data_IF_562019662538
#
_entry.id   IF_562019662538
#
_cell.length_a   1.000
_cell.length_b   1.000
_cell.length_c   1.000
_cell.angle_alpha   90.00
_cell.angle_beta   90.00
_cell.angle_gamma   90.00
#
_symmetry.space_group_name_H-M   'P 1'
#
loop_
_entity.id
_entity.type
_entity.pdbx_description
1 polymer ?
#
# COMPACT_ATOMS: atom_id res chain seq x y z
N UNK A 1 17.46 -21.90 1.84
CA UNK A 1 16.81 -20.09 1.06
C UNK A 1 16.10 -20.17 0.10
N UNK A 2 14.46 -19.83 0.54
CA UNK A 2 13.45 -20.17 -0.50
C UNK A 2 13.96 -18.72 -1.08
N UNK A 3 14.21 -18.89 -2.76
CA UNK A 3 14.42 -18.24 -3.88
C UNK A 3 13.21 -17.30 -4.06
N UNK A 4 13.12 -16.21 -3.53
CA UNK A 4 12.28 -15.06 -3.69
C UNK A 4 12.70 -14.75 -5.45
N UNK A 5 12.23 -15.14 -6.39
CA UNK A 5 12.28 -15.28 -8.00
C UNK A 5 11.20 -15.01 -8.65
N UNK A 6 10.07 -14.89 -7.92
CA UNK A 6 8.95 -14.94 -8.55
C UNK A 6 8.28 -13.46 -9.29
N UNK A 7 9.54 -12.62 -8.78
CA UNK A 7 9.00 -10.89 -9.36
C UNK A 7 9.23 -10.93 -11.11
N UNK A 8 8.52 -9.58 -11.66
CA UNK A 8 9.16 -8.20 -11.01
C UNK A 8 7.76 -8.21 -9.90
N UNK A 9 8.25 -7.68 -8.57
CA UNK A 9 7.43 -6.89 -7.55
C UNK A 9 7.19 -5.82 -7.89
N UNK A 10 5.79 -5.30 -7.87
CA UNK A 10 5.63 -3.74 -7.54
C UNK A 10 5.30 -3.76 -6.22
N UNK A 11 5.82 -2.08 -5.68
CA UNK A 11 5.56 -1.53 -4.60
C UNK A 11 5.10 -0.27 -5.08
N UNK A 12 3.61 -0.22 -4.56
CA UNK A 12 3.21 1.07 -4.39
C UNK A 12 3.06 1.96 -3.12
N UNK A 13 3.17 3.25 -3.37
CA UNK A 13 3.72 4.00 -2.00
C UNK A 13 5.13 4.49 -1.96
N UNK A 14 5.86 3.62 -2.87
CA UNK A 14 6.98 3.46 -2.74
C UNK A 14 8.19 4.33 -2.05
N UNK A 15 7.45 5.82 -2.18
CA UNK A 15 8.30 6.97 -1.45
C UNK A 15 8.04 7.36 -0.23
N UNK A 16 6.97 6.54 0.26
CA UNK A 16 6.35 6.67 1.48
C UNK A 16 7.10 6.31 2.55
N UNK A 17 7.41 6.20 3.88
CA UNK A 17 8.07 5.25 4.61
C UNK A 17 8.16 3.72 4.58
N UNK A 18 6.19 2.91 4.70
CA UNK A 18 6.50 1.73 4.80
C UNK A 18 7.05 1.28 3.35
N UNK A 19 6.65 1.92 1.91
CA UNK A 19 6.55 1.12 0.96
C UNK A 19 8.74 0.88 0.86
N UNK A 20 9.64 2.51 0.75
CA UNK A 20 10.64 2.06 0.82
C UNK A 20 11.27 1.42 2.00
N UNK A 21 10.83 1.30 2.81
CA UNK A 21 11.19 0.39 3.68
C UNK A 21 11.00 -1.49 2.87
N UNK A 22 10.13 -1.31 2.23
CA UNK A 22 10.04 -2.65 1.60
C UNK A 22 10.75 -2.81 0.34
N UNK A 23 10.86 -1.94 -0.39
CA UNK A 23 11.69 -1.38 -1.61
C UNK A 23 13.40 -2.13 -1.68
N UNK A 24 13.66 -1.58 -0.30
CA UNK A 24 14.78 -1.86 0.57
C UNK A 24 15.09 -3.31 0.82
N UNK A 25 14.11 -3.60 1.30
CA UNK A 25 14.24 -4.92 1.83
C UNK A 25 14.47 -6.11 0.63
N UNK A 26 13.70 -6.09 -0.22
CA UNK A 26 13.29 -6.75 -1.54
C UNK A 26 15.09 -6.83 -2.53
N UNK A 27 15.03 -5.60 -2.86
CA UNK A 27 16.38 -5.65 -2.70
C UNK A 27 17.63 -6.73 -2.26
N UNK A 28 17.97 -5.90 -0.68
CA UNK A 28 18.53 -6.58 0.25
C UNK A 28 18.01 -8.22 0.05
N UNK A 29 17.55 -9.03 -0.19
CA UNK A 29 17.01 -9.86 -0.42
C UNK A 29 17.06 -10.68 -1.78
N UNK A 30 18.02 -10.05 -2.07
CA UNK A 30 18.11 -10.23 -3.93
C UNK A 30 16.92 -10.91 -4.40
N UNK A 31 15.39 -10.16 -3.87
CA UNK A 31 14.43 -9.97 -5.00
C UNK A 31 14.72 -10.11 -6.30
N UNK A 32 13.66 -10.39 -7.21
CA UNK A 32 13.63 -10.40 -8.55
C UNK A 32 13.59 -8.78 -8.71
N UNK A 33 13.41 -8.21 -10.26
CA UNK A 33 13.31 -6.67 -10.30
C UNK A 33 12.22 -6.26 -9.57
N UNK A 34 12.39 -5.02 -8.80
CA UNK A 34 11.29 -3.82 -8.23
C UNK A 34 10.91 -3.14 -8.96
N UNK A 35 9.61 -2.61 -9.43
CA UNK A 35 8.79 -2.06 -10.14
C UNK A 35 8.47 -0.62 -8.77
N UNK A 36 8.96 0.30 -8.29
CA UNK A 36 8.71 1.35 -7.40
C UNK A 36 7.80 2.19 -7.95
N UNK A 37 6.22 2.15 -7.33
CA UNK A 37 5.57 3.19 -8.01
C UNK A 37 5.38 4.42 -6.62
N UNK A 38 5.62 5.29 -7.25
CA UNK A 38 5.23 6.44 -6.78
C UNK A 38 4.43 7.93 -7.74
N UNK A 39 3.67 8.87 -7.08
CA UNK A 39 3.36 10.26 -7.82
C UNK A 39 4.45 11.04 -8.38
N UNK A 40 5.92 10.77 -7.73
CA UNK A 40 7.16 11.81 -7.63
C UNK A 40 7.82 10.84 -7.73
N UNK A 41 8.40 10.24 -8.66
CA UNK A 41 9.60 8.96 -9.28
C UNK A 41 10.85 9.92 -8.94
N UNK A 42 10.86 11.01 -8.98
CA UNK A 42 12.31 11.72 -8.23
C UNK A 42 12.33 11.50 -7.07
N UNK A 43 11.97 11.23 -5.91
CA UNK A 43 11.91 10.69 -4.91
C UNK A 43 13.10 9.16 -4.72
N UNK A 44 12.73 8.77 -6.06
CA UNK A 44 13.31 7.34 -5.81
C UNK A 44 14.63 7.33 -6.51
N UNK A 45 15.24 8.54 -7.14
CA UNK A 45 15.96 8.46 -7.89
C UNK A 45 17.17 7.54 -7.25
N UNK A 46 17.72 7.67 -5.88
CA UNK A 46 18.47 7.21 -5.26
C UNK A 46 18.84 5.88 -5.49
N UNK A 47 17.61 4.90 -5.67
CA UNK A 47 16.92 3.59 -6.36
C UNK A 47 17.82 2.80 -7.15
N UNK A 48 18.24 4.52 -8.18
CA UNK A 48 18.52 3.94 -9.52
C UNK A 48 19.76 2.90 -9.78
N UNK A 49 19.60 1.80 -10.70
CA UNK A 49 20.66 1.14 -10.20
C UNK A 49 21.07 -0.41 -9.63
N UNK A 50 19.82 -0.68 -8.78
CA UNK A 50 19.52 -1.17 -7.63
C UNK A 50 18.49 -2.52 -8.10
N UNK A 51 18.58 -2.49 -9.30
CA UNK A 51 17.48 -3.75 -9.89
C UNK A 51 15.93 -2.79 -9.54
N UNK A 52 15.92 -1.57 -9.08
CA UNK A 52 14.53 -0.96 -9.16
C UNK A 52 14.30 -0.40 -10.01
N UNK A 53 13.28 -0.50 -10.58
CA UNK A 53 13.09 0.64 -11.81
C UNK A 53 11.79 2.00 -11.38
N UNK A 54 11.58 2.87 -11.09
CA UNK A 54 11.07 3.93 -10.70
C UNK A 54 9.81 4.31 -11.76
N UNK A 55 8.83 4.12 -11.30
CA UNK A 55 7.52 4.56 -12.28
C UNK A 55 6.20 5.82 -11.38
N UNK A 56 6.07 6.60 -12.62
CA UNK A 56 4.63 6.90 -11.93
C UNK A 56 3.47 6.68 -12.24
N UNK A 57 2.97 6.62 -10.85
CA UNK A 57 1.07 5.80 -11.22
C UNK A 57 0.59 7.05 -9.76
N UNK A 58 -0.27 7.11 -10.33
CA UNK A 58 -1.55 7.57 -9.14
C UNK A 58 -2.84 7.04 -9.34
N UNK A 59 -3.01 6.41 -8.01
CA UNK A 59 -4.72 5.71 -7.78
C UNK A 59 -6.01 6.56 -8.41
N UNK A 60 -5.63 7.87 -8.25
CA UNK A 60 -6.97 8.71 -8.94
C UNK A 60 -6.92 9.30 -10.33
N UNK A 61 -5.54 8.47 -10.91
CA UNK A 61 -5.31 8.32 -12.93
C UNK A 61 -5.36 7.18 -13.04
N UNK A 62 -6.37 6.51 -13.14
CA UNK A 62 -6.23 4.72 -13.95
C UNK A 62 -5.50 4.71 -14.84
N UNK A 63 -5.37 5.77 -16.03
CA UNK A 63 -4.68 5.38 -17.04
C UNK A 63 -2.91 5.08 -16.47
N UNK A 64 -2.68 5.78 -15.35
CA UNK A 64 -1.29 6.22 -15.18
C UNK A 64 -0.80 4.76 -14.54
N UNK A 65 -1.75 3.97 -14.07
CA UNK A 65 -1.99 2.80 -13.29
C UNK A 65 -1.25 1.73 -14.25
N UNK A 66 -1.92 1.51 -15.67
CA UNK A 66 -1.67 0.52 -16.31
C UNK A 66 -0.36 0.25 -16.73
N UNK A 67 0.31 1.75 -17.63
CA UNK A 67 1.31 1.49 -17.75
C UNK A 67 2.47 1.22 -16.55
N UNK A 68 1.98 2.03 -15.16
CA UNK A 68 2.81 1.74 -13.87
C UNK A 68 2.78 0.14 -13.94
N UNK A 69 2.18 -0.56 -14.03
CA UNK A 69 1.79 -2.00 -13.38
C UNK A 69 2.82 -3.28 -14.26
N UNK A 70 2.59 -2.35 -15.53
CA UNK A 70 3.07 -3.32 -17.09
C UNK A 70 4.45 -4.11 -16.59
N UNK A 71 4.10 -5.64 -17.10
CA UNK A 71 5.33 -6.53 -16.87
C UNK A 71 5.50 -7.11 -15.48
N UNK A 72 4.58 -6.40 -14.24
CA UNK A 72 4.93 -6.76 -13.25
C UNK A 72 3.99 -8.10 -13.05
N UNK A 73 4.40 -8.91 -12.02
CA UNK A 73 3.64 -10.32 -11.36
C UNK A 73 3.10 -9.92 -10.17
N UNK A 74 3.80 -9.91 -9.07
CA UNK A 74 3.07 -9.33 -7.99
C UNK A 74 2.97 -7.96 -7.49
N UNK A 75 1.73 -7.99 -6.55
CA UNK A 75 1.83 -6.25 -6.49
C UNK A 75 1.42 -5.96 -4.76
N UNK A 76 1.95 -5.29 -4.25
CA UNK A 76 1.89 -4.79 -3.22
C UNK A 76 1.21 -3.33 -2.95
N UNK A 77 0.07 -3.53 -2.83
CA UNK A 77 -0.97 -2.05 -2.44
C UNK A 77 -1.31 -1.77 -1.14
N UNK A 78 0.03 -0.71 -1.06
CA UNK A 78 -0.05 0.07 0.40
C UNK A 78 -1.19 1.12 0.41
N UNK A 79 -2.00 0.92 1.38
CA UNK A 79 -3.08 1.64 1.35
C UNK A 79 -2.72 3.12 1.51
N UNK A 80 -4.03 3.87 0.73
CA UNK A 80 -4.06 5.51 0.96
C UNK A 80 -4.30 6.02 1.98
N UNK A 81 -3.70 7.24 2.40
CA UNK A 81 -4.18 7.99 3.91
C UNK A 81 -5.26 8.95 3.24
N UNK A 82 -5.75 8.66 2.82
CA UNK A 82 -6.92 9.65 2.55
C UNK A 82 -8.28 9.26 3.25
N UNK A 83 -8.84 10.02 4.43
CA UNK A 83 -9.77 10.08 5.40
C UNK A 83 -10.83 10.04 4.61
N UNK A 84 -11.25 10.57 4.39
CA UNK A 84 -12.83 10.93 3.10
C UNK A 84 -13.43 9.48 2.63
N UNK A 85 -14.41 9.56 3.81
CA UNK A 85 -15.10 8.20 3.23
C UNK A 85 -15.49 7.85 1.58
N UNK A 86 -14.88 6.81 1.55
CA UNK A 86 -15.38 6.15 -0.04
C UNK A 86 -14.31 6.60 -1.15
N UNK A 87 -13.17 7.69 -0.79
CA UNK A 87 -12.22 7.98 -1.54
C UNK A 87 -11.26 6.81 -1.50
N UNK A 88 -11.08 6.64 -0.46
CA UNK A 88 -9.89 5.15 -0.86
C UNK A 88 -10.03 4.11 -0.88
N UNK A 89 -11.53 3.86 -1.18
CA UNK A 89 -11.74 2.59 -1.66
C UNK A 89 -11.74 2.81 -3.30
N UNK A 90 -12.02 4.28 -3.68
CA UNK A 90 -12.61 4.11 -5.19
C UNK A 90 -10.94 4.47 -5.52
N UNK A 91 -9.96 4.56 -4.71
CA UNK A 91 -8.57 4.75 -5.00
C UNK A 91 -8.01 3.27 -5.47
N UNK A 92 -8.52 2.87 -5.13
CA UNK A 92 -7.41 1.30 -4.69
C UNK A 92 -8.83 0.49 -5.58
N UNK A 93 -9.94 0.61 -5.73
CA UNK A 93 -10.46 0.09 -7.17
C UNK A 93 -10.19 -0.03 -8.44
N UNK A 94 -9.76 1.80 -8.86
CA UNK A 94 -8.71 1.72 -9.70
C UNK A 94 -7.77 0.77 -9.92
N UNK A 95 -6.60 0.95 -9.17
CA UNK A 95 -5.75 0.24 -8.76
C UNK A 95 -5.88 -1.18 -9.16
N UNK A 96 -6.97 -2.41 -8.07
CA UNK A 96 -7.12 -3.53 -8.78
C UNK A 96 -7.81 -3.28 -9.89
N UNK A 97 -8.29 -2.76 -10.74
CA UNK A 97 -8.49 -3.00 -11.93
C UNK A 97 -7.43 -3.18 -13.01
N UNK A 98 -6.59 -2.10 -12.73
CA UNK A 98 -5.18 -2.22 -13.92
C UNK A 98 -4.70 -3.05 -13.62
N UNK A 99 -4.59 -3.51 -12.22
CA UNK A 99 -3.93 -5.02 -11.97
C UNK A 99 -4.43 -6.42 -12.58
N UNK A 100 -6.27 -6.23 -12.73
CA UNK A 100 -6.24 -7.14 -13.66
C UNK A 100 -6.04 -6.99 -14.63
N UNK A 101 -6.34 -5.67 -15.66
CA UNK A 101 -6.02 -5.58 -17.03
C UNK A 101 -4.44 -6.04 -17.04
N UNK A 102 -3.68 -5.78 -16.31
CA UNK A 102 -2.26 -5.89 -16.79
C UNK A 102 -1.70 -7.67 -16.45
N UNK A 103 -2.58 -8.11 -16.19
CA UNK A 103 -2.76 -9.90 -15.68
C UNK A 103 -1.72 -10.15 -14.09
N UNK A 104 -1.73 -9.28 -12.92
CA UNK A 104 -1.26 -9.37 -11.85
C UNK A 104 -1.21 -10.94 -11.54
N UNK A 105 -0.62 -11.52 -10.84
CA UNK A 105 -0.80 -12.99 -10.22
C UNK A 105 -1.20 -12.83 -8.71
N UNK A 106 -0.47 -11.94 -8.10
CA UNK A 106 -0.99 -11.85 -6.57
C UNK A 106 -1.35 -10.45 -6.45
N UNK A 107 -1.91 -9.98 -5.91
CA UNK A 107 -2.25 -9.03 -4.60
C UNK A 107 -1.87 -9.02 -3.16
N UNK A 108 -0.89 -8.20 -2.77
CA UNK A 108 -0.68 -8.23 -1.12
C UNK A 108 -1.28 -7.36 -0.87
N UNK A 109 -2.62 -6.46 0.05
CA UNK A 109 -2.70 -5.51 0.79
C UNK A 109 -2.45 -5.37 1.56
N UNK A 110 -2.37 -3.80 2.32
CA UNK A 110 -1.90 -3.50 3.77
C UNK A 110 -3.92 -2.76 4.15
N UNK A 111 -4.32 -3.92 4.72
CA UNK A 111 -5.33 -3.46 5.24
C UNK A 111 -5.36 -3.18 6.21
N UNK A 112 -6.88 -3.09 7.32
CA UNK A 112 -6.30 -2.77 8.98
C UNK A 112 -7.50 -3.82 9.31
N UNK A 113 -7.29 -3.82 11.13
CA UNK A 113 -7.30 -4.63 11.67
C UNK A 113 -9.49 -4.17 12.03
N UNK A 114 -9.84 -5.43 11.93
CA UNK A 114 -11.50 -5.37 11.99
C UNK A 114 -12.05 -4.70 10.82
N UNK A 115 -11.81 -4.99 9.49
CA UNK A 115 -12.01 -3.74 8.82
C UNK A 115 -13.71 -4.58 8.36
N UNK A 116 -15.05 -3.93 9.30
CA UNK A 116 -16.54 -4.35 9.18
C UNK A 116 -17.10 -3.60 9.29
N UNK A 117 -18.36 -3.55 8.30
CA UNK A 117 -19.20 -2.37 8.10
C UNK A 117 -19.65 -1.70 9.84
N UNK A 118 -19.89 -2.29 10.48
CA UNK A 118 -20.33 -1.53 11.80
C UNK A 118 -19.26 -0.96 12.81
N UNK A 119 -18.20 -0.90 11.99
CA UNK A 119 -17.02 -0.51 12.87
C UNK A 119 -17.05 1.03 12.76
N UNK A 120 -16.83 1.82 14.40
CA UNK A 120 -16.94 3.09 14.54
C UNK A 120 -15.77 3.93 13.60
N UNK A 121 -14.65 3.54 13.14
CA UNK A 121 -13.93 3.72 12.79
C UNK A 121 -13.50 4.11 11.13
N UNK A 122 -14.13 5.33 10.60
CA UNK A 122 -14.87 5.46 9.53
C UNK A 122 -13.90 5.27 8.29
N UNK A 123 -13.13 4.86 8.23
CA UNK A 123 -12.32 4.12 7.06
C UNK A 123 -12.40 2.94 6.85
N UNK A 124 -13.12 1.87 8.32
CA UNK A 124 -12.68 0.87 8.03
C UNK A 124 -13.53 -0.28 6.89
N UNK A 125 -15.04 0.65 6.86
CA UNK A 125 -15.65 0.19 5.52
C UNK A 125 -15.04 0.25 4.30
N UNK A 126 -13.94 1.55 4.03
CA UNK A 126 -13.07 1.08 2.54
C UNK A 126 -12.06 0.33 2.59
N UNK A 127 -11.87 -0.28 3.59
CA UNK A 127 -10.94 -1.63 3.98
C UNK A 127 -11.60 -2.31 3.53
N UNK A 128 -12.59 -2.76 4.17
CA UNK A 128 -13.88 -4.17 3.69
C UNK A 128 -14.08 -4.17 2.43
N UNK A 129 -14.31 -3.03 1.57
CA UNK A 129 -14.73 -2.85 0.51
C UNK A 129 -13.62 -3.54 -0.38
N UNK A 130 -12.25 -2.73 -0.63
CA UNK A 130 -11.25 -3.29 -0.62
C UNK A 130 -10.84 -4.52 -0.85
N UNK A 131 -10.93 -5.12 0.59
CA UNK A 131 -10.85 -6.75 0.54
C UNK A 131 -11.72 -7.38 -0.37
N UNK A 132 -13.33 -7.05 -0.51
CA UNK A 132 -13.81 -7.73 -1.05
C UNK A 132 -13.48 -7.87 -2.60
N UNK A 133 -12.85 -6.68 -3.42
CA UNK A 133 -12.81 -6.17 -4.78
C UNK A 133 -11.80 -6.95 -4.91
N UNK A 134 -10.86 -7.17 -4.05
CA UNK A 134 -9.18 -8.19 -4.31
C UNK A 134 -9.86 -9.49 -4.44
N UNK A 135 -10.42 -9.84 -3.59
CA UNK A 135 -11.03 -11.41 -3.52
C UNK A 135 -11.93 -11.71 -5.14
N UNK A 136 -12.73 -10.56 -4.99
CA UNK A 136 -13.45 -10.43 -6.57
C UNK A 136 -12.63 -10.89 -7.69
N UNK A 137 -11.21 -9.81 -7.67
CA UNK A 137 -10.95 -9.81 -8.63
C UNK A 137 -10.09 -10.96 -9.50
N UNK A 138 -9.93 -12.21 -8.81
CA UNK A 138 -9.41 -13.50 -9.53
C UNK A 138 -8.07 -13.81 -9.05
N UNK A 139 -7.15 -12.76 -8.79
CA UNK A 139 -6.28 -12.98 -8.71
C UNK A 139 -5.95 -13.53 -7.03
N UNK A 140 -4.93 -14.16 -7.11
CA UNK A 140 -4.34 -14.68 -5.73
C UNK A 140 -3.76 -13.20 -4.56
N UNK A 141 -4.09 -14.03 -3.62
CA UNK A 141 -3.64 -12.45 -2.67
C UNK A 141 -3.84 -12.80 -1.39
N UNK A 142 -3.02 -11.81 -0.51
CA UNK A 142 -2.45 -12.06 0.66
C UNK A 142 -3.09 -10.01 1.58
N UNK A 143 -3.99 -10.37 2.50
CA UNK A 143 -4.52 -9.49 3.34
C UNK A 143 -3.87 -9.52 4.50
N UNK A 144 -2.96 -8.38 4.29
CA UNK A 144 -2.24 -7.97 5.80
C UNK A 144 -3.24 -6.99 6.71
N UNK A 145 -3.91 -7.46 7.65
CA UNK A 145 -4.68 -6.61 8.46
C UNK A 145 -3.94 -6.05 9.48
N UNK A 146 -3.20 -5.18 9.00
CA UNK A 146 -1.89 -4.18 10.13
C UNK A 146 -3.35 -3.48 11.32
N UNK A 147 -2.83 -3.85 12.55
CA UNK A 147 -3.37 -3.02 13.94
C UNK A 147 -2.40 -1.38 13.02
N UNK A 148 -2.98 -0.45 14.80
CA UNK A 148 -2.49 1.15 14.44
C UNK A 148 -0.76 1.19 14.58
N UNK A 149 -0.24 2.07 13.40
CA UNK A 149 1.12 1.59 13.72
C UNK A 149 1.64 2.38 14.84
N UNK A 150 2.87 1.73 15.28
CA UNK A 150 3.21 2.62 16.18
C UNK A 150 4.04 4.26 16.78
N UNK A 151 4.78 4.18 15.23
CA UNK A 151 4.88 5.50 14.99
C UNK A 151 3.43 6.57 15.29
N UNK A 152 2.46 5.79 15.15
CA UNK A 152 1.42 7.02 15.57
C UNK A 152 1.26 7.49 16.74
N UNK A 153 1.71 6.08 17.62
CA UNK A 153 1.40 6.84 19.13
C UNK A 153 2.83 7.23 20.05
N UNK A 154 3.67 7.66 18.88
CA UNK A 154 4.81 8.24 19.18
C UNK A 154 4.47 9.58 18.69
N UNK A 155 3.83 10.36 17.34
CA UNK A 155 3.57 11.55 17.09
C UNK A 155 2.71 11.75 18.19
N UNK A 156 1.49 11.14 18.81
CA UNK A 156 0.47 11.28 19.38
C UNK A 156 1.09 11.97 20.84
N UNK A 157 2.30 11.01 21.59
CA UNK A 157 2.88 10.95 22.90
C UNK A 157 3.43 12.11 22.12
N UNK A 158 4.42 12.88 21.60
CA UNK A 158 4.95 14.01 21.02
C UNK A 158 4.25 15.45 21.06
N UNK A 159 3.20 15.43 20.52
CA UNK A 159 2.33 16.48 20.64
C UNK A 159 1.62 16.46 22.02
N UNK A 160 1.09 15.38 23.07
CA UNK A 160 0.61 15.58 24.01
C UNK A 160 1.89 16.31 24.93
N UNK A 161 3.38 15.83 24.95
CA UNK A 161 4.04 16.37 25.46
C UNK A 161 4.23 17.70 25.48
N UNK A 162 4.24 18.13 24.27
CA UNK A 162 4.39 19.55 23.74
C UNK A 162 3.20 20.74 23.93
N UNK A 163 1.69 19.70 23.86
CA UNK A 163 0.73 20.68 24.42
C UNK A 163 0.52 20.75 25.57
N UNK A 164 0.76 19.73 26.60
CA UNK A 164 0.41 19.53 28.11
C UNK A 164 -1.02 19.02 28.27
N UNK A 165 -1.03 18.33 27.16
CA UNK A 165 -2.58 17.69 27.89
C UNK A 165 -2.70 15.80 26.66
N UNK A 166 -2.92 15.08 27.33
CA UNK A 166 -3.22 13.75 26.54
C UNK A 166 -4.93 13.89 26.60
N UNK A 167 -5.24 13.43 25.11
CA UNK A 167 -6.73 13.19 25.19
C UNK A 167 -6.90 11.47 24.34
N UNK A 168 -7.45 10.74 25.26
CA UNK A 168 -7.58 9.23 24.74
C UNK A 168 -9.32 9.12 24.36
N UNK A 169 -9.40 8.22 23.51
CA UNK A 169 -11.02 7.57 23.94
C UNK A 169 -11.06 6.49 24.28
N UNK A 170 -10.94 6.75 25.98
CA UNK A 170 -10.69 5.52 26.82
C UNK A 170 -12.25 5.27 26.90
N UNK A 171 -13.17 3.84 26.19
CA UNK A 171 -14.09 3.73 27.42
C UNK A 171 -13.77 3.70 28.72
N UNK A 172 -15.49 4.35 29.09
CA UNK A 172 -15.13 4.24 30.76
C UNK A 172 -15.59 2.84 30.98
#
# INVERSE_FOLDING_TARGET
MSNIQNGPFIVTGASGQLGRQVVDLLVQAGAGPVIAISRTPDKLADLAGKRVEAREGDFNDPASLEAAFAGGKRLLIISTDDLEPGKRLAAHSNAIAAAKMVGIDHIVYTSFAGPVAESPIGFAQDHEGTEKLITESGADHTILRNNMYTDFLLMGGQQSVAMGTHFSAAAD
#
